data_IF_772952702341
#
_entry.id   IF_772952702341
#
_cell.length_a   1.000
_cell.length_b   1.000
_cell.length_c   1.000
_cell.angle_alpha   90.00
_cell.angle_beta   90.00
_cell.angle_gamma   90.00
#
_symmetry.space_group_name_H-M   'P 1'
#
loop_
_entity.id
_entity.type
_entity.pdbx_description
1 polymer ?
#
# COMPACT_ATOMS: atom_id res chain seq x y z
N UNK A 1 53.26 -70.46 -9.57
CA UNK A 1 52.14 -69.66 -10.26
C UNK A 1 52.27 -70.52 -11.61
N UNK A 2 51.03 -70.13 -12.17
CA UNK A 2 49.73 -69.95 -11.70
C UNK A 2 48.37 -71.12 -12.23
N UNK A 3 47.27 -70.87 -12.41
CA UNK A 3 45.98 -71.18 -13.02
C UNK A 3 44.63 -71.95 -12.30
N UNK A 4 43.81 -70.90 -11.95
CA UNK A 4 42.37 -71.36 -12.50
C UNK A 4 41.66 -72.35 -11.84
N UNK A 5 40.73 -71.82 -10.65
CA UNK A 5 39.36 -72.74 -10.54
C UNK A 5 37.83 -71.48 -9.97
N UNK A 6 37.43 -71.74 -11.30
CA UNK A 6 36.17 -70.74 -11.40
C UNK A 6 34.75 -71.45 -10.02
N UNK A 7 34.33 -70.57 -9.35
CA UNK A 7 33.24 -71.14 -9.13
C UNK A 7 31.81 -69.27 -9.25
N UNK A 8 31.46 -69.49 -9.98
CA UNK A 8 30.03 -69.21 -9.98
C UNK A 8 29.39 -68.42 -8.86
N UNK A 9 28.88 -67.06 -9.83
CA UNK A 9 27.62 -66.26 -8.98
C UNK A 9 26.32 -67.11 -8.31
N UNK A 10 26.17 -66.63 -7.36
CA UNK A 10 25.09 -66.88 -6.10
C UNK A 10 23.67 -65.59 -6.24
N UNK A 11 22.90 -65.30 -6.95
CA UNK A 11 21.34 -64.97 -6.71
C UNK A 11 21.27 -64.38 -5.63
N UNK A 12 20.98 -62.83 -5.95
CA UNK A 12 20.13 -62.05 -5.37
C UNK A 12 18.73 -62.35 -4.06
N UNK A 13 19.15 -62.42 -2.86
CA UNK A 13 18.08 -62.52 -2.20
C UNK A 13 17.29 -61.05 -2.11
N UNK A 14 16.41 -60.84 -2.70
CA UNK A 14 15.57 -59.90 -3.02
C UNK A 14 14.38 -60.59 -1.54
N UNK A 15 14.93 -59.63 -0.90
CA UNK A 15 13.81 -59.42 0.35
C UNK A 15 12.38 -59.12 0.25
N UNK A 16 11.45 -59.93 -0.36
CA UNK A 16 10.16 -59.87 -0.34
C UNK A 16 9.39 -59.40 1.01
N UNK A 17 9.78 -58.38 1.38
CA UNK A 17 9.25 -57.81 2.77
C UNK A 17 7.47 -57.37 2.01
N UNK A 18 6.72 -58.57 2.52
CA UNK A 18 5.41 -58.62 2.60
C UNK A 18 4.90 -57.64 2.32
N UNK A 19 4.32 -57.00 1.71
CA UNK A 19 3.59 -55.36 1.99
C UNK A 19 2.24 -55.63 2.59
N UNK A 20 1.81 -55.91 3.91
CA UNK A 20 0.71 -56.04 4.45
C UNK A 20 -0.48 -54.66 3.48
N UNK A 21 -1.55 -55.32 3.44
CA UNK A 21 -2.43 -53.35 3.08
C UNK A 21 -2.27 -52.87 4.27
N UNK A 22 -1.96 -52.08 3.86
CA UNK A 22 -1.91 -50.48 4.93
C UNK A 22 -3.22 -50.48 5.04
N UNK A 23 -3.35 -50.53 6.48
CA UNK A 23 -4.42 -49.85 6.96
C UNK A 23 -5.02 -48.40 6.37
N UNK A 24 -5.48 -48.30 5.23
CA UNK A 24 -6.01 -46.83 4.66
C UNK A 24 -7.12 -46.40 5.42
N UNK A 25 -5.98 -46.24 6.37
CA UNK A 25 -6.67 -45.31 7.90
C UNK A 25 -7.56 -44.34 6.94
N UNK A 26 -8.79 -44.48 7.12
CA UNK A 26 -10.11 -44.12 6.32
C UNK A 26 -9.49 -42.09 6.49
N UNK A 27 -9.42 -41.55 5.71
CA UNK A 27 -8.65 -40.07 5.89
C UNK A 27 -10.30 -39.29 6.22
N UNK A 28 -10.12 -38.57 7.56
CA UNK A 28 -11.57 -38.07 8.00
C UNK A 28 -12.50 -37.26 6.73
N UNK A 29 -13.65 -37.06 6.85
CA UNK A 29 -13.98 -36.25 6.00
C UNK A 29 -13.93 -36.08 4.62
N UNK A 30 -14.33 -37.19 3.84
CA UNK A 30 -14.11 -37.52 2.61
C UNK A 30 -13.16 -36.16 1.26
N UNK A 31 -12.11 -36.15 2.31
CA UNK A 31 -10.80 -35.66 1.08
C UNK A 31 -10.22 -36.60 0.72
N UNK A 32 -9.89 -36.11 -0.63
CA UNK A 32 -9.07 -36.61 -1.91
C UNK A 32 -7.77 -36.63 -1.55
N UNK A 33 -7.02 -37.82 -1.43
CA UNK A 33 -5.66 -38.35 -1.50
C UNK A 33 -4.65 -37.32 -2.33
N UNK A 34 -3.70 -36.95 -1.42
CA UNK A 34 -2.73 -35.73 -2.19
C UNK A 34 -1.61 -36.30 -2.65
N UNK A 35 -1.17 -36.25 -3.96
CA UNK A 35 0.13 -36.06 -5.29
C UNK A 35 0.44 -35.53 -5.25
N UNK A 36 2.02 -35.73 -5.41
CA UNK A 36 3.60 -34.92 -5.86
C UNK A 36 3.06 -33.42 -6.52
N UNK A 37 2.05 -33.85 -7.67
CA UNK A 37 1.57 -32.39 -8.44
C UNK A 37 0.41 -31.48 -7.98
N UNK A 38 0.23 -32.06 -7.07
CA UNK A 38 -0.87 -30.75 -6.10
C UNK A 38 -0.26 -29.91 -5.21
N UNK A 39 1.33 -30.38 -5.44
CA UNK A 39 2.08 -28.91 -4.64
C UNK A 39 2.18 -27.64 -4.21
N UNK A 40 1.08 -27.26 -5.79
CA UNK A 40 0.73 -25.63 -5.42
C UNK A 40 -0.66 -25.80 -5.09
N UNK A 41 -1.86 -26.58 -5.61
CA UNK A 41 -3.06 -26.30 -4.79
C UNK A 41 -3.12 -26.67 -3.05
N UNK A 42 -1.95 -27.50 -2.77
CA UNK A 42 -2.01 -27.77 -1.27
C UNK A 42 -0.91 -27.00 -1.12
N UNK A 43 -0.56 -25.80 -1.53
CA UNK A 43 0.68 -24.96 -0.74
C UNK A 43 0.29 -24.72 0.65
N UNK A 44 -0.86 -23.96 0.65
CA UNK A 44 -1.28 -23.04 1.97
C UNK A 44 -1.11 -24.12 3.14
N UNK A 45 -2.33 -25.72 2.93
CA UNK A 45 -1.80 -26.51 3.83
C UNK A 45 -0.33 -26.92 4.40
N UNK A 46 0.20 -27.21 3.53
CA UNK A 46 1.72 -27.38 3.37
C UNK A 46 2.55 -26.48 4.52
N UNK A 47 2.17 -24.65 4.37
CA UNK A 47 2.87 -24.49 4.93
C UNK A 47 2.50 -24.22 6.62
N UNK A 48 1.33 -24.64 7.10
CA UNK A 48 0.48 -24.39 8.21
C UNK A 48 1.32 -25.69 9.00
N UNK A 49 1.53 -26.72 7.85
CA UNK A 49 1.84 -28.03 8.12
C UNK A 49 3.44 -28.16 8.67
N UNK A 50 4.47 -27.13 8.11
CA UNK A 50 5.75 -27.05 8.45
C UNK A 50 5.79 -26.39 9.64
N UNK A 51 4.75 -25.50 9.93
CA UNK A 51 4.76 -24.66 11.20
C UNK A 51 4.92 -25.71 12.31
N UNK A 52 3.55 -26.20 11.97
CA UNK A 52 3.18 -27.09 13.21
C UNK A 52 3.93 -28.51 13.57
N UNK A 53 4.53 -28.77 12.20
CA UNK A 53 5.30 -30.30 12.61
C UNK A 53 6.97 -30.09 12.67
N UNK A 54 7.12 -28.89 11.99
CA UNK A 54 8.66 -28.95 11.55
C UNK A 54 9.01 -27.84 12.16
N UNK A 55 8.26 -26.72 12.70
CA UNK A 55 9.07 -24.88 12.94
C UNK A 55 9.86 -24.49 12.04
N UNK A 56 9.51 -25.03 10.88
CA UNK A 56 10.15 -24.25 9.82
C UNK A 56 9.09 -23.39 8.86
N UNK A 57 9.77 -22.29 8.38
CA UNK A 57 9.08 -21.29 7.62
C UNK A 57 9.30 -21.84 6.35
N UNK A 58 8.30 -21.64 4.90
CA UNK A 58 8.37 -21.82 3.81
C UNK A 58 9.84 -21.10 3.14
N UNK A 59 10.44 -19.80 3.80
CA UNK A 59 11.16 -18.87 3.41
C UNK A 59 13.08 -19.63 3.70
N UNK A 60 12.60 -20.19 4.47
CA UNK A 60 14.19 -21.17 5.08
C UNK A 60 14.19 -22.14 4.47
N UNK A 61 13.40 -22.69 3.43
CA UNK A 61 13.55 -23.86 2.31
C UNK A 61 14.10 -23.65 1.12
N UNK A 62 15.07 -23.74 0.74
CA UNK A 62 15.28 -24.21 -0.93
C UNK A 62 14.19 -24.76 -1.38
N UNK A 63 13.82 -24.31 -2.88
CA UNK A 63 12.38 -25.22 -3.44
C UNK A 63 13.03 -27.03 -3.83
N UNK A 64 14.02 -27.58 -3.70
CA UNK A 64 14.41 -29.01 -3.47
C UNK A 64 13.95 -29.12 -2.36
N UNK A 65 14.43 -28.91 -0.89
CA UNK A 65 14.07 -29.55 0.39
C UNK A 65 12.86 -29.39 -0.02
N UNK A 66 11.78 -28.15 -0.16
CA UNK A 66 10.26 -27.63 0.07
C UNK A 66 9.67 -28.95 -0.14
N UNK A 67 9.58 -29.29 -1.94
CA UNK A 67 9.52 -30.78 -2.89
C UNK A 67 9.84 -31.74 -1.73
N UNK A 68 11.46 -31.78 -0.94
CA UNK A 68 11.28 -33.39 -0.63
C UNK A 68 10.74 -33.37 0.83
N UNK A 69 9.70 -32.24 1.49
CA UNK A 69 8.94 -32.17 2.54
C UNK A 69 7.56 -32.35 1.97
N UNK A 70 7.51 -31.94 0.68
CA UNK A 70 6.23 -31.94 0.22
C UNK A 70 6.00 -33.90 0.19
N UNK A 71 6.77 -34.23 -0.32
CA UNK A 71 6.32 -35.90 -0.43
C UNK A 71 6.04 -36.82 1.38
N UNK A 72 7.14 -35.91 2.37
CA UNK A 72 6.40 -36.23 3.78
C UNK A 72 5.21 -35.96 3.98
N UNK A 73 5.01 -34.47 4.03
CA UNK A 73 3.32 -33.85 3.85
C UNK A 73 2.67 -34.95 3.44
N UNK A 74 2.63 -35.39 1.79
CA UNK A 74 1.37 -36.28 1.45
C UNK A 74 1.71 -37.66 2.02
N UNK A 75 2.64 -37.74 2.82
CA UNK A 75 2.57 -39.81 3.38
C UNK A 75 2.02 -39.21 4.69
N UNK A 76 2.19 -38.09 5.15
CA UNK A 76 1.42 -37.78 7.01
C UNK A 76 0.40 -37.53 6.32
N UNK A 77 -0.37 -37.02 5.49
CA UNK A 77 -1.54 -36.87 4.62
C UNK A 77 -2.53 -37.97 4.87
N UNK A 78 -2.00 -38.59 3.45
CA UNK A 78 -2.56 -40.22 3.15
C UNK A 78 -2.79 -40.91 4.53
N UNK A 79 -2.11 -41.07 5.43
CA UNK A 79 -2.03 -41.55 7.05
C UNK A 79 -3.12 -40.73 7.95
N UNK A 80 -3.92 -39.84 7.66
CA UNK A 80 -4.57 -39.59 8.15
C UNK A 80 -4.14 -38.45 9.55
N UNK A 81 -2.91 -38.66 9.73
CA UNK A 81 -2.04 -37.69 11.23
C UNK A 81 -1.56 -36.53 11.03
N UNK A 82 -2.39 -35.71 10.28
CA UNK A 82 -1.99 -34.32 9.92
C UNK A 82 -3.18 -33.91 11.08
N UNK A 83 -3.27 -32.24 11.35
CA UNK A 83 -4.39 -32.04 12.54
C UNK A 83 -5.36 -32.15 11.39
N UNK A 84 -6.53 -32.03 12.38
CA UNK A 84 -8.03 -32.19 11.95
C UNK A 84 -8.27 -30.83 11.17
N UNK A 85 -7.77 -29.76 11.43
CA UNK A 85 -7.69 -27.71 11.03
C UNK A 85 -7.31 -28.29 9.80
N UNK A 86 -6.31 -28.95 9.21
CA UNK A 86 -5.90 -29.35 7.84
C UNK A 86 -6.26 -29.32 6.96
N UNK A 87 -7.31 -30.07 7.01
CA UNK A 87 -8.41 -31.18 6.58
C UNK A 87 -9.24 -30.37 6.46
N UNK A 88 -10.17 -29.46 7.30
CA UNK A 88 -10.91 -28.31 6.47
C UNK A 88 -11.04 -27.23 5.54
N UNK A 89 -9.51 -27.55 5.16
CA UNK A 89 -9.48 -25.82 4.27
C UNK A 89 -8.77 -24.80 5.35
N UNK A 90 -7.41 -24.61 5.26
CA UNK A 90 -6.90 -23.32 5.83
C UNK A 90 -6.49 -22.28 4.94
N UNK A 91 -7.75 -20.80 5.65
CA UNK A 91 -7.39 -19.79 4.91
C UNK A 91 -6.37 -18.99 4.60
N UNK A 92 -6.17 -19.10 3.53
CA UNK A 92 -5.02 -18.39 2.97
C UNK A 92 -4.69 -16.96 3.05
N UNK A 93 -5.35 -16.52 3.68
CA UNK A 93 -5.29 -14.88 4.16
C UNK A 93 -4.28 -14.73 5.76
N UNK A 94 -4.19 -16.38 6.12
CA UNK A 94 -4.01 -15.90 7.99
C UNK A 94 -2.43 -16.17 7.49
N UNK A 95 -2.03 -16.58 6.32
CA UNK A 95 -0.85 -17.68 5.92
C UNK A 95 0.34 -16.54 5.95
N UNK A 96 1.10 -15.89 7.56
CA UNK A 96 2.43 -14.93 6.94
C UNK A 96 3.39 -15.95 6.15
N UNK A 97 4.14 -15.85 4.97
CA UNK A 97 4.88 -16.43 4.19
C UNK A 97 5.99 -16.70 5.11
N UNK A 98 6.26 -15.69 5.24
CA UNK A 98 7.51 -14.64 6.01
C UNK A 98 7.51 -14.58 7.52
N UNK A 99 8.48 -15.52 8.42
CA UNK A 99 9.15 -15.04 9.95
C UNK A 99 9.48 -13.05 9.83
N UNK A 100 9.82 -12.73 9.09
CA UNK A 100 10.08 -11.34 8.80
C UNK A 100 8.66 -10.27 9.25
N UNK A 101 8.52 -10.12 10.49
CA UNK A 101 7.41 -8.75 11.45
C UNK A 101 8.39 -7.67 11.08
N UNK A 102 7.30 -6.91 9.77
CA UNK A 102 7.50 -5.51 9.10
C UNK A 102 7.00 -4.93 10.11
N UNK A 103 8.00 -3.98 10.22
CA UNK A 103 7.65 -2.58 11.32
C UNK A 103 6.46 -2.10 11.38
N UNK A 104 5.69 -2.05 10.32
CA UNK A 104 4.48 -1.46 10.19
C UNK A 104 3.28 -2.53 10.65
N UNK A 105 3.75 -4.01 10.81
CA UNK A 105 2.28 -4.39 11.07
C UNK A 105 3.30 -4.71 12.64
N UNK A 106 4.22 -4.25 13.37
CA UNK A 106 3.96 -3.82 15.04
C UNK A 106 3.77 -2.52 15.98
N UNK A 107 3.43 -2.33 14.62
CA UNK A 107 2.90 -0.51 15.28
C UNK A 107 0.95 -0.51 15.29
N UNK A 108 0.85 -1.27 14.19
CA UNK A 108 -0.43 -1.41 14.38
C UNK A 108 -1.29 -1.29 15.37
N UNK A 109 -2.48 -0.27 15.90
CA UNK A 109 -3.68 -0.49 16.98
C UNK A 109 -4.37 -2.53 16.66
N UNK A 110 -4.61 -3.06 17.75
CA UNK A 110 -5.73 -3.93 17.63
C UNK A 110 -6.63 -3.83 17.08
N UNK A 111 -7.32 -2.92 16.66
CA UNK A 111 -8.40 -2.51 16.26
C UNK A 111 -8.38 -2.23 14.97
N UNK A 112 -7.24 -1.62 14.35
CA UNK A 112 -6.49 -1.52 12.96
C UNK A 112 -6.30 -2.54 12.66
N UNK A 113 -5.58 -3.80 12.92
CA UNK A 113 -5.11 -5.32 13.06
C UNK A 113 -6.67 -5.88 12.79
N UNK A 114 -7.86 -5.75 13.21
CA UNK A 114 -8.91 -6.60 13.38
C UNK A 114 -9.80 -5.62 12.09
N UNK A 115 -9.94 -4.72 11.85
CA UNK A 115 -10.25 -4.23 10.43
C UNK A 115 -9.33 -4.60 9.27
N UNK A 116 -8.26 -4.36 9.46
CA UNK A 116 -7.31 -5.15 8.20
C UNK A 116 -7.51 -6.65 7.46
N UNK A 117 -7.78 -7.42 8.84
CA UNK A 117 -8.38 -8.96 8.77
C UNK A 117 -9.41 -9.05 8.27
N UNK A 118 -10.47 -8.03 8.90
CA UNK A 118 -11.88 -8.46 8.64
C UNK A 118 -12.20 -8.23 6.76
N UNK A 119 -11.42 -6.96 6.29
CA UNK A 119 -11.25 -6.80 4.80
C UNK A 119 -10.54 -7.96 4.13
N UNK A 120 -9.71 -8.40 4.48
CA UNK A 120 -8.69 -9.60 3.98
C UNK A 120 -10.35 -10.80 3.44
N UNK A 121 -10.62 -11.19 4.92
CA UNK A 121 -11.79 -12.07 5.02
C UNK A 121 -12.82 -11.82 3.86
N UNK A 122 -12.91 -10.54 3.77
CA UNK A 122 -13.80 -10.24 2.87
C UNK A 122 -13.59 -10.48 1.38
N UNK A 123 -12.61 -9.86 1.44
CA UNK A 123 -11.73 -10.23 -0.52
C UNK A 123 -11.40 -11.66 -0.27
N UNK A 124 -11.58 -12.40 0.32
CA UNK A 124 -11.12 -13.88 0.00
C UNK A 124 -12.34 -14.51 -0.02
N UNK A 125 -13.84 -14.24 0.85
CA UNK A 125 -15.12 -14.80 0.26
C UNK A 125 -15.59 -14.37 -1.10
N UNK A 126 -15.22 -13.18 -1.53
CA UNK A 126 -15.78 -12.91 -2.75
C UNK A 126 -14.95 -13.46 -3.85
N UNK A 127 -13.75 -13.42 -3.60
CA UNK A 127 -13.04 -14.39 -4.54
C UNK A 127 -13.21 -16.16 -4.79
N UNK A 128 -13.49 -16.42 -3.03
CA UNK A 128 -13.65 -17.82 -3.03
C UNK A 128 -15.14 -18.09 -3.49
N UNK A 129 -16.18 -17.39 -3.06
CA UNK A 129 -17.72 -18.08 -3.33
C UNK A 129 -17.66 -18.12 -4.81
N UNK A 130 -17.02 -16.97 -6.08
CA UNK A 130 -17.70 -17.03 -7.01
C UNK A 130 -17.35 -18.47 -7.80
N UNK A 131 -16.45 -19.51 -7.37
CA UNK A 131 -16.21 -20.65 -7.88
C UNK A 131 -17.03 -22.06 -7.38
N UNK A 132 -17.80 -21.52 -6.49
CA UNK A 132 -18.81 -22.28 -5.66
C UNK A 132 -19.93 -22.81 -6.01
N UNK A 133 -20.19 -21.27 -6.93
CA UNK A 133 -22.00 -21.67 -7.37
C UNK A 133 -21.99 -21.98 -9.12
N UNK A 134 -20.81 -22.68 -9.74
CA UNK A 134 -20.89 -23.26 -11.24
C UNK A 134 -20.72 -24.24 -11.33
N UNK A 135 -21.28 -25.00 -10.24
CA UNK A 135 -21.44 -26.85 -10.49
C UNK A 135 -22.64 -27.55 -9.86
N UNK A 136 -23.82 -26.92 -10.33
CA UNK A 136 -24.84 -27.53 -10.19
C UNK A 136 -26.09 -26.98 -11.26
N UNK A 137 -26.31 -28.16 -12.40
CA UNK A 137 -27.04 -28.01 -13.24
C UNK A 137 -27.16 -28.59 -15.04
N UNK A 138 -26.86 -30.21 -15.20
CA UNK A 138 -26.53 -30.54 -16.71
C UNK A 138 -28.19 -30.31 -17.55
N UNK A 139 -28.03 -29.92 -18.65
CA UNK A 139 -29.07 -30.07 -19.64
C UNK A 139 -29.22 -29.56 -20.81
N UNK A 140 -28.75 -29.48 -22.17
CA UNK A 140 -28.98 -29.00 -23.19
C UNK A 140 -30.22 -28.49 -23.86
N UNK A 141 -30.66 -27.71 -23.88
CA UNK A 141 -31.66 -26.95 -24.32
C UNK A 141 -32.38 -25.74 -23.72
N UNK A 142 -32.55 -24.36 -24.02
CA UNK A 142 -33.28 -23.85 -24.16
C UNK A 142 -32.00 -22.07 -23.59
N UNK A 143 -32.49 -21.27 -24.89
CA UNK A 143 -31.94 -19.93 -25.03
C UNK A 143 -32.78 -18.98 -24.02
N UNK A 144 -32.65 -19.13 -22.38
CA UNK A 144 -33.03 -18.01 -21.54
C UNK A 144 -31.55 -17.33 -21.23
N UNK A 145 -31.94 -15.98 -21.30
CA UNK A 145 -31.34 -15.04 -21.11
C UNK A 145 -30.90 -15.14 -19.63
N UNK A 146 -29.41 -15.54 -18.99
CA UNK A 146 -29.38 -15.59 -17.89
C UNK A 146 -28.62 -14.01 -17.83
N UNK A 147 -29.51 -12.91 -17.19
CA UNK A 147 -29.33 -11.84 -16.05
C UNK A 147 -28.17 -12.13 -15.93
N UNK A 148 -26.61 -11.79 -16.42
CA UNK A 148 -25.29 -11.33 -15.80
C UNK A 148 -25.02 -10.22 -15.52
N UNK A 149 -23.84 -9.71 -14.94
CA UNK A 149 -23.84 -8.29 -14.24
C UNK A 149 -23.77 -7.56 -15.52
N UNK A 150 -24.33 -6.46 -15.72
CA UNK A 150 -24.68 -5.83 -17.12
C UNK A 150 -23.48 -5.41 -17.30
N UNK A 151 -22.87 -5.45 -18.41
CA UNK A 151 -21.35 -4.23 -18.95
C UNK A 151 -22.17 -3.00 -18.31
N UNK A 152 -21.17 -2.69 -17.70
CA UNK A 152 -20.76 -1.53 -17.20
C UNK A 152 -21.57 -0.14 -18.18
N UNK A 153 -22.24 0.77 -18.17
CA UNK A 153 -22.79 1.49 -19.53
C UNK A 153 -21.38 2.48 -19.68
N UNK A 154 -22.13 2.64 -20.53
CA UNK A 154 -20.65 3.50 -21.58
C UNK A 154 -20.34 4.42 -20.83
N UNK A 155 -21.07 5.51 -19.87
CA UNK A 155 -21.09 6.23 -19.02
C UNK A 155 -19.87 6.08 -17.40
N UNK A 156 -20.45 4.49 -17.34
CA UNK A 156 -19.47 4.16 -16.19
C UNK A 156 -17.94 3.38 -17.00
N UNK A 157 -17.99 3.15 -17.81
CA UNK A 157 -16.40 3.21 -18.51
C UNK A 157 -15.80 4.49 -18.50
N UNK A 158 -16.72 5.56 -18.86
CA UNK A 158 -15.56 7.30 -19.09
C UNK A 158 -15.78 7.59 -17.73
N UNK A 159 -16.60 7.33 -16.60
CA UNK A 159 -16.19 7.50 -15.34
C UNK A 159 -15.21 6.77 -14.77
N UNK A 160 -15.13 5.43 -14.94
CA UNK A 160 -13.69 4.94 -14.49
C UNK A 160 -12.07 5.51 -15.28
N UNK A 161 -12.30 5.78 -16.61
CA UNK A 161 -11.46 6.01 -16.81
C UNK A 161 -11.08 7.27 -16.61
N UNK A 162 -11.46 8.48 -16.45
CA UNK A 162 -11.41 9.89 -16.10
C UNK A 162 -10.75 9.82 -14.23
N UNK A 163 -11.39 8.96 -13.54
CA UNK A 163 -11.08 8.84 -12.04
C UNK A 163 -9.92 7.92 -11.84
N UNK A 164 -9.46 7.20 -13.12
CA UNK A 164 -7.99 6.83 -13.57
C UNK A 164 -6.65 7.84 -13.54
N UNK A 165 -7.20 9.02 -14.72
CA UNK A 165 -6.93 9.61 -15.31
C UNK A 165 -6.22 10.66 -14.11
N UNK A 166 -7.64 10.81 -13.05
CA UNK A 166 -7.02 12.13 -12.10
C UNK A 166 -6.19 11.45 -11.14
N UNK A 167 -6.46 10.59 -10.70
CA UNK A 167 -5.72 9.53 -10.07
C UNK A 167 -4.10 9.55 -10.39
N UNK A 168 -3.72 9.19 -11.26
CA UNK A 168 -2.55 9.34 -12.06
C UNK A 168 -1.68 10.62 -12.08
N UNK A 169 -2.84 12.03 -12.65
CA UNK A 169 -2.17 13.36 -12.66
C UNK A 169 -1.95 13.58 -10.89
N UNK A 170 -2.82 12.97 -10.35
CA UNK A 170 -2.77 13.63 -8.73
C UNK A 170 -1.12 13.08 -8.39
N UNK A 171 -0.62 11.68 -8.57
CA UNK A 171 0.20 10.56 -8.47
C UNK A 171 1.29 11.31 -8.67
N UNK A 172 1.18 12.03 -10.25
CA UNK A 172 2.74 12.97 -10.72
C UNK A 172 3.04 13.65 -9.88
N UNK A 173 1.81 14.44 -9.44
CA UNK A 173 1.83 15.68 -9.15
C UNK A 173 2.95 15.23 -7.64
N UNK A 174 2.29 14.76 -6.43
CA UNK A 174 2.96 14.16 -5.77
C UNK A 174 4.19 13.65 -5.92
N UNK A 175 4.43 13.13 -6.61
CA UNK A 175 5.75 12.41 -6.72
C UNK A 175 6.82 13.89 -6.97
N UNK A 176 6.26 14.96 -8.16
CA UNK A 176 7.41 16.38 -8.46
C UNK A 176 7.36 16.31 -7.26
N UNK A 177 6.67 16.66 -6.27
CA UNK A 177 6.57 17.26 -4.81
C UNK A 177 7.69 16.93 -3.97
N UNK A 178 7.58 15.53 -3.84
CA UNK A 178 8.53 14.85 -3.24
C UNK A 178 10.07 14.47 -3.55
N UNK A 179 10.03 14.69 -5.24
CA UNK A 179 11.30 14.58 -5.62
C UNK A 179 12.00 16.44 -5.51
N UNK A 180 10.91 17.14 -5.43
CA UNK A 180 11.73 18.37 -5.15
C UNK A 180 12.16 18.86 -3.84
N UNK A 181 11.42 18.27 -3.15
CA UNK A 181 11.23 18.37 -1.37
C UNK A 181 12.48 17.28 -0.85
N UNK A 182 13.16 15.92 -1.28
CA UNK A 182 14.22 15.13 -1.37
C UNK A 182 15.32 15.70 -2.30
N UNK A 183 15.14 16.68 -3.49
CA UNK A 183 16.52 17.36 -4.26
C UNK A 183 16.90 18.63 -3.49
N UNK A 184 15.76 19.55 -2.29
CA UNK A 184 16.13 20.67 -1.11
C UNK A 184 16.67 19.89 -0.43
N UNK A 185 16.27 19.23 0.47
CA UNK A 185 17.15 17.91 1.24
C UNK A 185 18.32 17.74 1.49
N UNK A 186 18.62 16.95 0.19
CA UNK A 186 20.13 16.82 -0.42
C UNK A 186 21.05 18.30 -1.05
N UNK A 187 20.23 19.07 -1.27
CA UNK A 187 21.37 20.55 -1.02
C UNK A 187 21.15 20.78 0.28
N UNK A 188 20.48 20.91 0.84
CA UNK A 188 20.70 21.43 2.33
C UNK A 188 21.99 20.59 3.44
N UNK A 189 21.82 19.03 3.24
CA UNK A 189 22.41 18.26 3.77
C UNK A 189 24.11 18.66 2.84
N UNK A 190 24.13 18.92 1.83
CA UNK A 190 25.61 19.05 0.89
C UNK A 190 25.98 20.38 1.22
N UNK A 191 25.12 21.35 1.49
CA UNK A 191 25.60 23.03 1.64
C UNK A 191 25.27 23.69 3.34
N UNK A 192 24.68 22.65 3.90
CA UNK A 192 24.54 22.97 5.81
C UNK A 192 23.74 23.98 5.15
N UNK A 193 23.21 24.35 6.82
CA UNK A 193 22.33 25.37 7.13
C UNK A 193 22.61 26.76 6.70
N UNK A 194 20.99 27.13 5.61
CA UNK A 194 21.62 28.28 4.86
C UNK A 194 21.97 29.41 5.84
N UNK A 195 22.75 30.41 5.40
CA UNK A 195 23.23 31.54 6.56
C UNK A 195 21.99 32.66 6.37
N UNK A 196 21.16 32.32 7.64
CA UNK A 196 20.26 33.14 7.78
C UNK A 196 20.58 34.56 7.99
N UNK A 197 20.93 35.34 7.61
CA UNK A 197 21.79 37.02 7.69
C UNK A 197 21.30 38.00 6.98
N UNK A 198 22.09 38.97 6.64
CA UNK A 198 22.52 40.25 6.09
C UNK A 198 23.20 39.51 4.94
N UNK A 199 23.83 38.60 4.69
CA UNK A 199 24.82 37.92 3.66
C UNK A 199 24.12 37.08 2.94
N UNK A 200 22.88 36.25 3.82
CA UNK A 200 22.05 35.47 2.67
C UNK A 200 20.76 36.45 2.00
N UNK A 201 20.66 37.66 2.35
CA UNK A 201 19.59 38.40 1.81
C UNK A 201 20.28 39.41 0.99
N UNK A 202 21.88 39.94 0.62
CA UNK A 202 22.23 40.25 -0.22
C UNK A 202 22.49 38.95 -1.21
N UNK A 203 22.95 37.55 -1.00
CA UNK A 203 22.95 36.44 -1.93
C UNK A 203 21.90 36.36 -2.68
N UNK A 204 20.51 36.43 -2.19
CA UNK A 204 19.31 36.04 -2.78
C UNK A 204 19.06 37.40 -3.97
N UNK A 205 19.95 38.38 -3.09
CA UNK A 205 19.51 39.68 -4.29
C UNK A 205 20.31 39.24 -5.03
N UNK A 206 21.44 39.04 -5.17
CA UNK A 206 22.65 38.57 -6.28
C UNK A 206 21.88 37.58 -7.30
N UNK A 207 21.35 36.61 -6.94
CA UNK A 207 20.64 35.28 -7.59
C UNK A 207 19.30 35.90 -8.05
N UNK A 208 18.52 36.65 -7.48
CA UNK A 208 17.44 37.40 -8.71
C UNK A 208 18.04 37.95 -9.52
N UNK A 209 19.25 39.24 -9.28
CA UNK A 209 19.97 39.82 -10.40
C UNK A 209 20.51 38.85 -11.39
N UNK A 210 21.03 37.90 -10.86
CA UNK A 210 21.83 36.72 -12.04
C UNK A 210 20.35 35.92 -12.77
N UNK A 211 19.31 35.82 -12.05
CA UNK A 211 17.89 35.21 -12.66
C UNK A 211 17.70 36.27 -13.71
N UNK A 212 17.83 37.05 -13.19
CA UNK A 212 16.80 38.10 -13.79
C UNK A 212 17.80 38.53 -15.54
N UNK A 213 19.36 38.56 -14.95
CA UNK A 213 20.43 38.87 -16.29
C UNK A 213 20.09 37.09 -16.77
N UNK A 214 20.18 36.13 -16.69
CA UNK A 214 19.93 35.32 -17.14
C UNK A 214 18.71 35.00 -18.13
N UNK A 215 17.35 35.71 -17.61
CA UNK A 215 16.69 35.53 -18.38
C UNK A 215 16.82 36.74 -19.58
N UNK A 216 16.91 37.86 -19.33
CA UNK A 216 17.48 38.18 -20.35
C UNK A 216 18.55 37.96 -21.27
N UNK A 217 19.95 37.46 -21.07
CA UNK A 217 20.47 37.14 -21.94
C UNK A 217 19.94 35.49 -22.42
N UNK A 218 19.33 34.84 -21.81
CA UNK A 218 18.38 34.01 -22.72
C UNK A 218 17.46 34.14 -23.64
N UNK A 219 16.86 35.14 -23.19
CA UNK A 219 15.48 35.92 -23.72
C UNK A 219 15.85 36.38 -25.17
N UNK A 220 17.02 36.36 -25.79
CA UNK A 220 17.25 36.85 -27.39
C UNK A 220 17.27 35.22 -28.35
N UNK A 221 17.67 34.13 -27.81
CA UNK A 221 17.49 32.94 -28.55
C UNK A 221 16.48 32.41 -28.46
N UNK A 222 15.44 32.73 -27.57
CA UNK A 222 14.33 31.67 -27.38
C UNK A 222 13.02 33.32 -27.92
N UNK A 223 13.03 34.19 -28.07
CA UNK A 223 11.71 34.96 -28.79
C UNK A 223 10.59 34.38 -29.51
N UNK A 224 11.45 33.39 -30.71
CA UNK A 224 11.14 33.18 -31.91
C UNK A 224 9.78 31.73 -31.59
N UNK A 225 9.68 31.19 -30.43
CA UNK A 225 8.61 30.11 -30.51
C UNK A 225 7.41 30.18 -29.19
N UNK A 226 7.49 31.86 -29.25
CA UNK A 226 5.96 32.45 -28.55
C UNK A 226 5.13 32.42 -29.30
N UNK A 227 4.08 31.20 -29.64
CA UNK A 227 3.13 31.14 -30.43
C UNK A 227 2.16 32.72 -31.03
N UNK A 228 1.96 32.72 -31.86
CA UNK A 228 1.53 34.36 -32.00
C UNK A 228 0.24 34.28 -31.34
N UNK A 229 -0.92 33.24 -31.22
CA UNK A 229 -2.13 33.23 -30.84
C UNK A 229 -2.09 33.73 -29.37
N UNK A 230 -0.84 33.44 -28.87
CA UNK A 230 -0.59 33.75 -27.14
C UNK A 230 -0.65 35.12 -27.09
N UNK A 231 0.69 35.11 -27.94
CA UNK A 231 0.71 37.16 -28.67
C UNK A 231 -0.33 37.64 -28.46
N UNK A 232 -1.44 37.33 -29.28
CA UNK A 232 -2.57 38.04 -29.64
C UNK A 232 -3.81 38.04 -29.15
N UNK A 233 -3.30 37.22 -27.67
CA UNK A 233 -4.91 36.93 -27.14
C UNK A 233 -5.75 36.38 -27.56
N UNK A 234 -5.32 34.79 -27.99
CA UNK A 234 -6.10 33.92 -28.78
C UNK A 234 -7.54 33.89 -28.30
N UNK A 235 -8.97 33.97 -28.93
CA UNK A 235 -10.28 33.31 -28.90
C UNK A 235 -11.17 33.12 -27.74
N UNK A 236 -10.80 33.49 -26.71
CA UNK A 236 -11.97 33.28 -25.70
C UNK A 236 -12.64 34.76 -25.51
N UNK A 237 -13.69 34.27 -25.92
CA UNK A 237 -14.92 35.67 -25.57
C UNK A 237 -14.40 36.74 -24.86
N UNK A 238 -14.19 37.71 -25.18
CA UNK A 238 -13.91 39.56 -23.95
C UNK A 238 -14.83 39.08 -22.74
N UNK A 239 -15.69 38.86 -22.50
CA UNK A 239 -16.37 37.88 -21.34
C UNK A 239 -15.83 37.21 -20.70
N UNK A 240 -15.57 36.11 -20.86
CA UNK A 240 -14.66 34.70 -20.55
C UNK A 240 -13.14 35.51 -19.85
N UNK A 241 -12.82 36.36 -20.79
CA UNK A 241 -11.23 37.04 -20.22
C UNK A 241 -11.70 37.81 -19.24
N UNK A 242 -12.59 38.64 -18.76
CA UNK A 242 -13.52 39.55 -18.16
C UNK A 242 -13.72 38.93 -16.86
N UNK A 243 -14.33 37.61 -16.80
CA UNK A 243 -14.93 36.69 -16.14
C UNK A 243 -13.51 35.82 -15.27
N UNK A 244 -12.68 35.35 -15.86
CA UNK A 244 -11.54 34.68 -15.43
C UNK A 244 -10.20 36.07 -14.64
N UNK A 245 -10.59 37.44 -15.03
CA UNK A 245 -9.69 38.64 -14.64
C UNK A 245 -10.38 38.49 -13.53
N UNK A 246 -11.48 38.87 -13.01
CA UNK A 246 -12.60 39.02 -12.17
C UNK A 246 -12.26 38.20 -11.00
N UNK A 247 -12.62 36.98 -11.50
CA UNK A 247 -11.97 35.48 -10.50
C UNK A 247 -11.20 35.39 -9.92
N UNK A 248 -10.02 35.77 -10.67
CA UNK A 248 -8.68 35.72 -10.21
C UNK A 248 -8.15 36.68 -9.17
N UNK A 249 -8.73 37.93 -9.49
CA UNK A 249 -8.70 39.21 -8.32
C UNK A 249 -9.50 38.81 -7.08
N UNK A 250 -10.79 38.33 -7.42
CA UNK A 250 -11.86 37.95 -6.23
C UNK A 250 -10.95 36.74 -5.27
N UNK A 251 -10.20 35.79 -5.88
CA UNK A 251 -9.56 35.19 -5.33
C UNK A 251 -8.29 35.20 -4.22
N UNK A 252 -7.69 36.64 -5.46
CA UNK A 252 -6.35 37.47 -4.83
C UNK A 252 -6.57 37.95 -3.45
N UNK A 253 -8.18 38.61 -3.33
CA UNK A 253 -8.80 39.78 -2.54
C UNK A 253 -8.97 39.11 -1.29
N UNK A 254 -9.83 37.67 -1.16
CA UNK A 254 -9.74 36.31 -0.40
C UNK A 254 -9.10 36.45 0.39
N UNK A 255 -8.34 35.83 -0.32
CA UNK A 255 -6.55 35.51 -0.05
C UNK A 255 -5.71 36.51 1.21
N UNK A 256 -6.13 37.87 0.40
CA UNK A 256 -5.65 38.95 0.91
C UNK A 256 -6.58 39.02 2.49
N UNK A 257 -7.56 39.05 2.14
CA UNK A 257 -8.24 39.13 3.40
C UNK A 257 -8.32 38.09 4.69
N UNK A 258 -8.59 36.94 4.35
CA UNK A 258 -8.02 35.68 4.74
C UNK A 258 -6.73 36.26 5.66
N UNK A 259 -5.65 36.14 5.25
CA UNK A 259 -4.50 36.46 6.03
C UNK A 259 -4.09 37.81 7.00
N UNK A 260 -5.28 38.83 6.59
CA UNK A 260 -5.33 40.18 7.46
C UNK A 260 -6.34 39.76 8.59
N UNK A 261 -7.42 39.34 8.00
CA UNK A 261 -8.50 39.01 9.69
C UNK A 261 -7.47 37.57 10.54
N UNK A 262 -6.87 36.59 9.84
CA UNK A 262 -5.83 35.70 10.79
C UNK A 262 -4.79 36.63 11.64
N UNK A 263 -4.19 37.93 10.92
CA UNK A 263 -3.27 38.40 11.80
C UNK A 263 -4.07 39.47 12.43
N UNK A 264 -5.70 39.55 12.14
CA UNK A 264 -6.07 40.61 13.56
C UNK A 264 -7.07 39.91 14.40
N UNK A 265 -7.05 38.27 14.48
CA UNK A 265 -7.56 37.91 15.32
C UNK A 265 -6.38 36.97 16.15
N UNK A 266 -5.37 37.36 15.90
CA UNK A 266 -3.85 36.75 16.23
C UNK A 266 -3.58 37.90 17.69
N UNK A 267 -3.66 39.21 16.89
CA UNK A 267 -3.33 40.37 17.81
C UNK A 267 -4.37 40.51 18.64
N UNK A 268 -5.66 40.42 18.73
CA UNK A 268 -6.75 40.21 19.19
C UNK A 268 -6.99 39.19 20.52
N UNK A 269 -6.32 38.04 20.06
CA UNK A 269 -6.09 37.07 20.92
C UNK A 269 -5.15 37.55 22.14
N UNK A 270 -4.22 38.21 21.60
CA UNK A 270 -2.81 38.57 23.08
C UNK A 270 -3.13 40.01 23.59
N UNK A 271 -3.93 40.70 22.81
CA UNK A 271 -4.35 41.71 23.88
C UNK A 271 -5.51 41.67 24.98
N UNK A 272 -6.51 40.13 24.19
CA UNK A 272 -7.15 39.81 25.52
C UNK A 272 -6.90 39.12 26.86
N UNK A 273 -6.04 38.40 26.26
CA UNK A 273 -4.70 37.62 27.11
C UNK A 273 -3.95 38.36 28.32
N UNK A 274 -3.55 39.58 27.61
CA UNK A 274 -2.87 40.78 28.83
C UNK A 274 -4.01 41.46 29.76
N UNK A 275 -5.40 41.51 29.08
CA UNK A 275 -6.04 41.78 29.51
C UNK A 275 -7.02 41.06 30.65
N UNK A 276 -6.95 39.90 30.46
CA UNK A 276 -7.38 38.90 31.49
C UNK A 276 -6.41 38.35 32.60
N UNK A 277 -4.86 39.39 31.77
CA UNK A 277 -3.77 38.80 33.00
C UNK A 277 -3.65 39.71 34.18
N UNK A 278 -3.90 41.44 33.32
CA UNK A 278 -4.15 42.56 34.10
C UNK A 278 -5.38 42.31 35.18
N UNK A 279 -6.66 41.66 34.89
CA UNK A 279 -7.88 41.66 35.53
C UNK A 279 -7.49 40.55 36.19
N UNK A 280 -6.78 39.51 35.89
CA UNK A 280 -6.47 39.12 37.36
C UNK A 280 -5.74 39.57 38.51
N UNK A 281 -5.17 39.90 37.88
CA UNK A 281 -3.72 40.78 38.80
C UNK A 281 -4.29 42.25 40.07
N UNK A 282 -5.36 43.12 38.83
CA UNK A 282 -6.44 43.73 39.88
C UNK A 282 -7.08 43.39 40.65
N UNK A 283 -7.92 42.05 40.30
CA UNK A 283 -8.66 40.97 41.04
C UNK A 283 -8.10 40.99 42.76
N UNK A 284 -7.12 40.60 42.28
CA UNK A 284 -5.76 40.02 43.75
C UNK A 284 -5.56 40.61 44.30
N UNK A 285 -5.24 42.13 43.92
CA UNK A 285 -4.85 43.26 44.45
C UNK A 285 -6.33 44.19 45.00
N UNK A 286 -7.48 44.08 44.22
CA UNK A 286 -8.71 44.16 45.15
C UNK A 286 -9.36 43.25 46.00
N UNK A 287 -8.83 42.19 46.18
CA UNK A 287 -8.84 41.07 47.59
C UNK A 287 -7.86 41.53 48.58
N UNK A 288 -7.00 41.81 48.47
CA UNK A 288 -5.91 42.31 49.51
C UNK A 288 -6.25 43.51 49.96
N UNK A 289 -6.74 44.03 49.64
CA UNK A 289 -7.45 45.57 50.02
C UNK A 289 -8.27 45.38 50.52
N UNK A 290 -9.13 44.74 50.38
CA UNK A 290 -10.88 44.60 50.63
C UNK A 290 -10.26 43.60 51.86
N UNK A 291 -9.26 42.65 52.07
CA UNK A 291 -9.03 42.01 53.30
C UNK A 291 -8.31 43.03 54.20
N UNK A 292 -7.66 44.33 53.91
CA UNK A 292 -6.99 44.64 54.92
C UNK A 292 -7.44 46.36 55.28
N UNK A 293 -8.61 46.71 54.35
CA UNK A 293 -9.45 48.14 54.65
C UNK A 293 -10.95 47.70 54.56
N UNK A 294 -11.13 46.62 54.75
CA UNK A 294 -12.67 46.61 54.57
C UNK A 294 -13.07 45.17 55.78
#
# INVERSE_FOLDING_TARGET
>A
MPSRRSRSRSVSRELRRSKSPDSRSRLPDGVDEITESDYFLKSAEFRVWLKDEKGKYFDQLSGEKARSYFRKFVKAWNRGKVSKSLYRGVDQASQHSTAYKWSFASKTDRKEREAIEAVRREIGESNYSRESQQNSGSGPGGSGRRQGPTLPSREDLILAREAGDESQAAERQYKRKRDREEAKERIEDMVGPKEVGREGMLEKKRAKRESDRAFREKGDDGFVEADESTLMGGGDSFRERIAQRDAARKRFAEKRQSHRDERVSEVQERRSALREKDKSTMDMFMKMAQERFG
#
